data_IF_280340504125
#
_entry.id   IF_280340504125
#
_cell.length_a   1.000
_cell.length_b   1.000
_cell.length_c   1.000
_cell.angle_alpha   90.00
_cell.angle_beta   90.00
_cell.angle_gamma   90.00
#
_symmetry.space_group_name_H-M   'P 1'
#
loop_
_entity.id
_entity.type
_entity.pdbx_description
1 polymer ?
#
# COMPACT_ATOMS: atom_id res chain seq x y z
N UNK A 1 -11.14 -7.26 -10.05
CA UNK A 1 -11.40 -5.82 -9.10
C UNK A 1 -10.91 -4.68 -9.58
N UNK A 2 -11.59 -3.78 -9.83
CA UNK A 2 -10.84 -2.56 -10.53
C UNK A 2 -11.37 -1.63 -12.08
N UNK A 3 -12.27 -2.74 -12.55
CA UNK A 3 -12.48 -2.27 -13.92
C UNK A 3 -13.25 -1.04 -13.36
N UNK A 4 -13.99 -0.61 -12.54
CA UNK A 4 -14.78 0.61 -12.37
C UNK A 4 -14.30 2.08 -12.29
N UNK A 5 -13.32 2.29 -12.22
CA UNK A 5 -12.90 3.50 -12.40
C UNK A 5 -12.17 3.63 -14.09
N UNK A 6 -11.53 2.00 -14.69
CA UNK A 6 -11.54 2.50 -15.80
C UNK A 6 -13.00 2.98 -16.70
N UNK A 7 -13.88 1.96 -16.06
CA UNK A 7 -15.05 2.11 -16.79
C UNK A 7 -15.60 3.51 -16.54
N UNK A 8 -15.62 4.56 -15.36
CA UNK A 8 -15.70 5.32 -15.49
C UNK A 8 -14.73 6.44 -15.55
N UNK A 9 -13.98 6.38 -16.89
CA UNK A 9 -13.02 7.05 -17.97
C UNK A 9 -11.91 7.21 -16.90
N UNK A 10 -11.61 6.95 -15.49
CA UNK A 10 -9.98 7.11 -15.67
C UNK A 10 -8.84 6.51 -16.43
N UNK A 11 -7.88 7.25 -16.68
CA UNK A 11 -6.51 6.45 -17.37
C UNK A 11 -5.56 6.06 -16.24
N UNK A 12 -5.90 6.10 -15.00
CA UNK A 12 -4.73 5.80 -14.31
C UNK A 12 -5.70 4.77 -13.70
N UNK A 13 -4.05 3.69 -12.57
CA UNK A 13 -5.04 3.19 -11.63
C UNK A 13 -5.59 3.92 -10.28
N UNK A 14 -6.23 3.40 -9.60
CA UNK A 14 -6.63 3.74 -8.61
C UNK A 14 -6.08 4.42 -7.50
N UNK A 15 -4.67 3.89 -6.90
CA UNK A 15 -3.91 4.74 -6.18
C UNK A 15 -3.16 5.98 -6.48
N UNK A 16 -3.22 6.14 -8.17
CA UNK A 16 -2.66 7.22 -8.81
C UNK A 16 -3.79 8.30 -9.15
N UNK A 17 -5.11 7.88 -9.39
CA UNK A 17 -6.10 8.91 -9.59
C UNK A 17 -5.52 10.10 -8.34
N UNK A 18 -5.79 11.17 -9.32
CA UNK A 18 -5.58 12.63 -8.40
C UNK A 18 -7.05 12.80 -7.51
N UNK A 19 -7.16 13.80 -6.30
CA UNK A 19 -8.51 13.69 -5.39
C UNK A 19 -7.26 15.27 -5.27
N UNK A 20 -8.21 16.64 -4.88
CA UNK A 20 -7.61 17.39 -4.56
C UNK A 20 -6.00 17.99 -5.73
N UNK A 21 -6.09 17.58 -6.51
CA UNK A 21 -4.37 18.05 -7.16
C UNK A 21 -3.41 16.61 -6.85
N UNK A 22 -3.43 15.88 -5.77
CA UNK A 22 -2.85 14.87 -5.68
C UNK A 22 -3.35 13.43 -5.60
N UNK A 23 -2.13 12.18 -6.05
CA UNK A 23 -2.80 10.64 -5.78
C UNK A 23 -3.28 10.60 -4.42
N UNK A 24 -4.31 9.63 -4.85
CA UNK A 24 -4.81 9.29 -3.84
C UNK A 24 -3.46 8.44 -2.37
N UNK A 25 -2.81 7.61 -3.22
CA UNK A 25 -1.58 7.11 -2.47
C UNK A 25 -1.05 7.64 -1.46
N UNK A 26 -0.44 9.11 -2.13
CA UNK A 26 -0.14 10.18 -1.14
C UNK A 26 -0.85 11.07 -0.03
N UNK A 27 -1.45 10.76 -0.14
CA UNK A 27 -2.83 11.15 1.08
C UNK A 27 -2.88 10.08 1.89
N UNK A 28 -2.78 8.83 1.61
CA UNK A 28 -2.53 7.89 2.23
C UNK A 28 -1.02 7.85 3.32
N UNK A 29 -0.12 7.58 2.33
CA UNK A 29 1.31 7.49 3.01
C UNK A 29 1.91 8.82 3.27
N UNK A 30 1.56 9.89 3.15
CA UNK A 30 1.79 10.95 3.66
C UNK A 30 1.85 11.56 5.30
N UNK A 31 0.73 10.66 5.80
CA UNK A 31 -0.03 10.70 7.42
C UNK A 31 0.59 8.84 8.31
N UNK A 32 1.63 8.67 7.69
CA UNK A 32 2.28 7.72 8.39
C UNK A 32 3.82 8.22 8.23
N UNK A 33 3.96 7.87 9.79
CA UNK A 33 5.48 7.59 10.33
C UNK A 33 5.87 7.11 10.19
N UNK A 34 6.52 6.68 9.32
CA UNK A 34 7.23 5.56 8.63
C UNK A 34 9.09 5.24 9.09
N UNK A 35 9.39 4.33 9.33
CA UNK A 35 10.84 4.57 10.55
C UNK A 35 11.55 3.99 9.29
N UNK A 36 12.75 4.26 9.31
CA UNK A 36 13.70 3.87 8.02
C UNK A 36 13.89 2.05 7.94
N UNK A 37 13.56 1.23 9.50
CA UNK A 37 13.30 -0.32 9.64
C UNK A 37 11.91 -1.02 9.15
N UNK A 38 11.20 0.31 8.52
CA UNK A 38 9.65 -0.31 8.12
C UNK A 38 9.72 -0.49 6.62
N UNK A 39 9.20 -1.80 6.53
CA UNK A 39 9.12 -2.06 4.64
C UNK A 39 7.66 -1.70 4.59
N UNK A 40 7.73 -1.01 3.43
CA UNK A 40 5.91 -0.96 2.81
C UNK A 40 5.69 -1.60 1.04
N UNK A 41 4.96 -2.72 1.36
CA UNK A 41 4.90 -3.52 0.31
C UNK A 41 3.27 -3.06 -0.27
N UNK A 42 3.32 -2.61 -1.68
CA UNK A 42 2.36 -2.38 -2.34
C UNK A 42 1.72 -3.83 -3.28
N UNK A 43 0.33 -4.41 -3.03
CA UNK A 43 0.09 -5.40 -4.04
C UNK A 43 -0.31 -5.04 -5.19
N UNK A 44 -0.20 -5.29 -6.23
CA UNK A 44 -0.47 -4.62 -7.43
C UNK A 44 -0.94 -5.71 -8.44
N UNK A 45 -2.17 -5.80 -8.80
CA UNK A 45 -2.27 -7.09 -10.09
C UNK A 45 -1.58 -6.80 -11.33
N UNK A 46 -0.77 -8.03 -11.99
CA UNK A 46 -0.22 -8.01 -12.98
C UNK A 46 -0.88 -6.94 -14.33
N UNK A 47 -2.09 -6.95 -14.03
CA UNK A 47 -2.16 -6.05 -15.58
C UNK A 47 -2.01 -4.38 -15.18
N UNK A 48 -2.45 -4.24 -14.61
CA UNK A 48 -1.94 -2.94 -13.89
C UNK A 48 -0.72 -2.32 -14.16
N UNK A 49 0.40 -3.85 -13.62
CA UNK A 49 2.29 -3.50 -13.49
C UNK A 49 2.26 -3.34 -15.08
N UNK A 50 1.64 -4.15 -16.34
CA UNK A 50 2.17 -4.30 -17.62
C UNK A 50 1.70 -3.50 -18.09
N UNK A 51 0.27 -2.39 -17.38
CA UNK A 51 0.43 -0.91 -18.19
C UNK A 51 0.74 0.06 -17.61
N UNK A 52 1.11 0.06 -16.63
CA UNK A 52 1.91 1.21 -15.92
C UNK A 52 3.13 1.09 -15.33
N UNK A 53 3.92 1.42 -15.57
CA UNK A 53 4.97 1.92 -15.14
C UNK A 53 5.58 2.24 -13.82
N UNK A 54 4.13 1.48 -13.00
CA UNK A 54 3.83 1.72 -11.32
C UNK A 54 5.40 1.93 -10.45
N UNK A 55 6.32 1.01 -10.97
CA UNK A 55 7.66 1.14 -9.85
C UNK A 55 8.24 2.49 -10.10
N UNK A 56 8.43 2.96 -11.50
CA UNK A 56 9.07 4.42 -11.70
C UNK A 56 8.38 5.26 -10.87
N UNK A 57 7.05 5.08 -11.23
CA UNK A 57 5.91 6.62 -10.94
C UNK A 57 6.37 6.58 -9.47
N UNK A 58 5.97 5.37 -8.65
CA UNK A 58 6.23 5.46 -7.13
C UNK A 58 6.98 5.97 -6.34
N UNK A 59 8.39 5.61 -7.11
CA UNK A 59 9.68 5.88 -6.94
C UNK A 59 10.09 6.94 -6.96
N UNK A 60 9.57 7.72 -7.67
CA UNK A 60 9.49 9.45 -8.24
C UNK A 60 8.46 10.32 -7.14
N UNK A 61 7.31 9.63 -6.84
CA UNK A 61 6.18 9.95 -5.98
C UNK A 61 6.50 10.29 -4.74
N UNK A 62 7.46 9.18 -3.86
CA UNK A 62 7.91 9.22 -2.70
C UNK A 62 9.24 8.05 -2.43
N UNK A 63 9.94 9.18 -2.91
CA UNK A 63 11.83 8.55 -2.96
C UNK A 63 12.45 8.42 -1.74
N UNK A 64 11.78 8.77 -0.75
CA UNK A 64 12.36 8.51 0.92
C UNK A 64 11.58 7.16 1.05
N UNK A 65 10.82 6.47 0.91
CA UNK A 65 10.32 5.11 1.38
C UNK A 65 10.66 4.16 0.56
N UNK A 66 10.98 3.00 1.49
CA UNK A 66 11.41 1.81 1.01
C UNK A 66 9.95 0.74 0.25
N UNK A 67 9.80 0.89 -1.06
CA UNK A 67 8.95 0.20 -1.72
C UNK A 67 8.94 -1.45 -2.35
N UNK A 68 8.32 -2.23 -1.80
CA UNK A 68 8.10 -3.31 -2.22
C UNK A 68 7.01 -3.70 -2.78
N UNK A 69 7.25 -3.69 -4.13
CA UNK A 69 6.07 -4.13 -5.16
C UNK A 69 5.54 -5.59 -5.55
N UNK A 70 4.49 -5.88 -5.18
CA UNK A 70 3.96 -7.02 -5.00
C UNK A 70 3.40 -7.66 -6.43
N UNK A 71 3.76 -8.26 -7.14
CA UNK A 71 2.90 -8.52 -8.47
C UNK A 71 1.65 -9.94 -8.21
N UNK A 72 0.72 -9.35 -8.15
CA UNK A 72 -0.14 -10.52 -7.66
C UNK A 72 -0.24 -10.90 -9.40
N UNK A 73 -0.63 -12.40 -9.54
CA UNK A 73 -0.50 -12.98 -11.19
C UNK A 73 -2.10 -13.49 -11.30
N UNK A 74 -2.56 -13.54 -10.42
CA UNK A 74 -4.37 -13.66 -10.41
C UNK A 74 -5.29 -12.42 -10.04
N UNK A 75 -6.24 -12.35 -10.09
CA UNK A 75 -7.11 -12.05 -9.65
C UNK A 75 -7.66 -12.44 -7.96
N UNK A 76 -7.53 -11.76 -7.30
CA UNK A 76 -7.66 -12.28 -5.42
C UNK A 76 -9.23 -12.55 -5.36
N UNK A 77 -9.47 -13.09 -4.59
CA UNK A 77 -10.59 -13.19 -3.92
C UNK A 77 -11.00 -12.27 -2.87
N UNK A 78 -10.29 -11.57 -2.84
CA UNK A 78 -10.44 -10.49 -1.16
C UNK A 78 -9.46 -10.28 -1.16
N UNK A 79 -9.15 -9.37 0.16
CA UNK A 79 -8.08 -8.83 0.96
C UNK A 79 -7.22 -10.03 1.92
N UNK A 80 -7.55 -11.06 1.96
CA UNK A 80 -7.05 -12.33 2.59
C UNK A 80 -5.94 -12.85 1.98
N UNK A 81 -6.66 -12.86 0.43
CA UNK A 81 -5.63 -13.67 -0.50
C UNK A 81 -4.54 -12.52 -0.73
N UNK A 82 -4.96 -11.45 -0.85
CA UNK A 82 -4.00 -10.83 -1.11
C UNK A 82 -3.13 -10.79 -0.02
N UNK A 83 -3.30 -10.25 1.00
CA UNK A 83 -1.90 -10.78 2.12
C UNK A 83 -1.66 -11.75 2.59
N UNK A 84 -1.96 -12.76 2.50
CA UNK A 84 -1.95 -13.93 2.17
C UNK A 84 -0.63 -14.40 0.88
N UNK A 85 -0.70 -13.83 0.00
CA UNK A 85 0.08 -13.70 -1.38
C UNK A 85 0.84 -12.56 -1.10
N UNK A 86 1.03 -11.37 -0.01
CA UNK A 86 2.24 -10.87 0.39
C UNK A 86 2.97 -11.44 1.27
N UNK A 87 2.49 -12.04 2.33
CA UNK A 87 3.14 -12.35 3.38
C UNK A 87 4.19 -13.58 3.25
N UNK A 88 3.52 -14.23 2.26
CA UNK A 88 4.57 -15.40 1.18
C UNK A 88 5.71 -14.91 0.41
N UNK A 89 5.57 -13.71 0.48
CA UNK A 89 7.07 -13.36 -0.03
C UNK A 89 8.23 -12.38 0.85
N UNK A 90 7.17 -11.93 2.17
CA UNK A 90 8.27 -11.81 3.01
C UNK A 90 9.42 -12.15 3.23
N UNK A 91 10.88 -11.98 3.91
CA UNK A 91 11.55 -12.34 4.26
C UNK A 91 11.67 -12.94 5.92
N UNK A 92 12.03 -13.59 6.52
CA UNK A 92 12.24 -14.07 7.47
C UNK A 92 12.45 -12.95 9.11
N UNK A 93 12.82 -11.86 8.16
CA UNK A 93 12.98 -10.79 9.05
C UNK A 93 12.19 -10.02 8.91
N UNK A 94 11.43 -9.67 7.84
CA UNK A 94 9.88 -9.01 7.48
C UNK A 94 8.79 -9.57 8.38
N UNK A 95 8.61 -10.84 8.32
CA UNK A 95 7.60 -11.41 8.63
C UNK A 95 7.43 -11.55 10.30
N UNK A 96 8.77 -11.46 11.13
CA UNK A 96 8.60 -10.90 12.49
C UNK A 96 8.10 -10.05 12.88
N UNK A 97 7.71 -9.27 12.01
CA UNK A 97 7.54 -7.32 12.61
C UNK A 97 6.10 -7.69 12.62
N UNK A 98 5.28 -6.75 13.24
CA UNK A 98 3.49 -6.05 13.03
C UNK A 98 3.35 -5.57 11.50
N UNK A 99 2.44 -6.99 11.10
CA UNK A 99 1.82 -6.09 10.00
C UNK A 99 0.48 -5.26 9.51
N UNK A 100 0.94 -4.71 9.64
CA UNK A 100 -0.43 -2.96 9.29
C UNK A 100 -0.53 -3.16 8.26
N UNK A 101 -2.36 -3.76 7.65
CA UNK A 101 -2.57 -3.72 6.37
C UNK A 101 -3.58 -2.43 6.01
N UNK A 102 -3.46 -1.77 4.98
CA UNK A 102 -3.94 -0.09 4.93
C UNK A 102 -5.04 -0.72 3.39
N UNK A 103 -6.39 -0.08 3.42
CA UNK A 103 -6.30 0.01 1.69
C UNK A 103 -6.19 1.25 0.97
N UNK A 104 -5.46 1.46 0.05
CA UNK A 104 -5.33 2.12 -0.86
C UNK A 104 -5.91 3.66 -1.33
N UNK A 105 -7.79 3.24 -0.88
CA UNK A 105 -8.36 4.38 -0.70
C UNK A 105 -8.90 4.76 0.33
N UNK A 106 -8.42 4.59 1.94
CA UNK A 106 -9.02 4.96 2.57
C UNK A 106 -8.37 6.16 3.14
N UNK A 107 -8.62 7.32 3.01
CA UNK A 107 -8.03 8.42 3.79
C UNK A 107 -8.29 9.01 5.17
N UNK A 108 -7.10 8.81 6.18
CA UNK A 108 -7.05 8.72 6.91
C UNK A 108 -7.02 10.69 7.79
N UNK A 109 -7.99 11.47 7.99
CA UNK A 109 -7.27 12.84 8.34
C UNK A 109 -7.12 12.91 9.64
N UNK A 110 -6.01 13.76 10.02
CA UNK A 110 -5.51 14.23 11.56
C UNK A 110 -5.38 12.76 12.56
N UNK A 111 -5.20 11.52 11.67
CA UNK A 111 -4.78 10.39 12.18
C UNK A 111 -3.42 9.73 11.82
N UNK A 112 -2.83 9.23 12.10
CA UNK A 112 -1.34 8.67 12.00
C UNK A 112 -1.77 7.22 12.48
N UNK A 113 -1.88 6.19 11.38
CA UNK A 113 -2.86 4.89 11.91
C UNK A 113 -1.35 3.72 12.29
N UNK A 114 -0.03 4.05 12.04
CA UNK A 114 1.00 3.50 12.35
C UNK A 114 1.82 3.48 13.76
N UNK A 115 1.18 5.12 14.07
CA UNK A 115 1.55 5.66 15.51
C UNK A 115 0.61 4.72 16.44
N UNK A 116 -1.01 4.77 16.45
CA UNK A 116 -1.70 4.32 16.96
C UNK A 116 -1.00 2.73 17.26
N UNK A 117 -1.07 2.04 16.35
CA UNK A 117 -0.88 0.70 16.13
C UNK A 117 0.39 0.37 17.20
N UNK A 118 1.63 0.80 17.25
CA UNK A 118 2.38 1.04 17.98
C UNK A 118 2.52 1.29 19.87
N UNK A 119 1.32 2.38 19.78
CA UNK A 119 1.08 2.75 21.18
C UNK A 119 0.38 1.49 21.95
N UNK A 120 -0.74 0.88 21.28
CA UNK A 120 -1.29 0.12 21.62
C UNK A 120 -0.36 -1.57 21.99
N UNK A 121 0.61 -2.13 21.00
CA UNK A 121 1.59 -3.01 21.20
C UNK A 121 2.56 -2.46 22.22
N UNK A 122 2.69 -1.41 22.79
CA UNK A 122 3.60 -1.19 24.03
C UNK A 122 2.69 -1.24 25.50
N UNK A 123 1.58 -1.72 25.06
CA UNK A 123 0.29 -1.72 26.50
C UNK A 123 -0.06 -3.30 26.34
N UNK A 124 0.80 -4.15 25.46
CA UNK A 124 0.21 -5.61 25.15
C UNK A 124 1.29 -6.59 26.08
N UNK A 125 2.74 -5.60 26.66
CA UNK A 125 3.94 -6.36 26.67
C UNK A 125 3.94 -5.97 28.19
N UNK A 126 3.24 -5.72 29.25
CA UNK A 126 3.51 -6.19 30.49
C UNK A 126 2.59 -6.90 30.92
#
# INVERSE_FOLDING_TARGET
LGSEFAEAGFRMPKPLVNIVGRPVLLWVLDHLSLRPTDAVFLAVPVAIMRQFDLERIVRRLLPHVDFKIVVLPFETRGWLETVLSVTRQMSAKESRNCLVTLDCSTIYHGVDVLHLCRVSEGHASV
#
